data_IF_215903425361
#
_entry.id   IF_215903425361
#
_cell.length_a   1.000
_cell.length_b   1.000
_cell.length_c   1.000
_cell.angle_alpha   90.00
_cell.angle_beta   90.00
_cell.angle_gamma   90.00
#
_symmetry.space_group_name_H-M   'P 1'
#
loop_
_entity.id
_entity.type
_entity.pdbx_description
1 polymer ?
#
# COMPACT_ATOMS: atom_id res chain seq x y z
N UNK A 1 -34.88 -15.70 -57.60
CA UNK A 1 -33.61 -15.82 -57.36
C UNK A 1 -33.07 -15.10 -55.99
N UNK A 2 -32.90 -15.57 -54.72
CA UNK A 2 -32.90 -14.55 -53.87
C UNK A 2 -31.92 -14.78 -53.13
N UNK A 3 -30.67 -13.99 -53.39
CA UNK A 3 -29.63 -13.85 -52.47
C UNK A 3 -28.98 -13.71 -51.25
N UNK A 4 -29.32 -14.45 -50.33
CA UNK A 4 -29.15 -14.47 -48.70
C UNK A 4 -27.64 -14.19 -48.64
N UNK A 5 -27.59 -12.83 -48.36
CA UNK A 5 -26.41 -11.76 -48.00
C UNK A 5 -26.28 -12.41 -46.54
N UNK A 6 -25.09 -13.27 -45.80
CA UNK A 6 -25.05 -13.30 -44.41
C UNK A 6 -24.33 -12.27 -43.67
N UNK A 7 -24.49 -11.83 -43.42
CA UNK A 7 -24.16 -10.79 -42.27
C UNK A 7 -23.27 -10.77 -40.96
N UNK A 8 -21.82 -11.58 -41.45
CA UNK A 8 -20.91 -11.99 -39.91
C UNK A 8 -20.49 -11.24 -38.97
N UNK A 9 -21.37 -10.65 -38.07
CA UNK A 9 -20.69 -9.86 -37.20
C UNK A 9 -19.75 -10.21 -36.35
N UNK A 10 -18.46 -9.72 -36.44
CA UNK A 10 -17.09 -9.92 -36.03
C UNK A 10 -17.48 -9.51 -34.22
N UNK A 11 -17.83 -9.98 -33.27
CA UNK A 11 -17.46 -9.42 -32.70
C UNK A 11 -16.17 -9.84 -31.41
N UNK A 12 -15.11 -7.93 -32.20
CA UNK A 12 -14.27 -7.80 -31.20
C UNK A 12 -14.20 -7.87 -29.76
N UNK A 13 -13.85 -9.14 -29.17
CA UNK A 13 -13.47 -8.92 -27.25
C UNK A 13 -12.38 -8.31 -27.50
N UNK A 14 -12.66 -6.72 -27.14
CA UNK A 14 -11.04 -6.22 -26.38
C UNK A 14 -10.57 -6.33 -25.10
N UNK A 15 -10.19 -7.49 -25.23
CA UNK A 15 -9.78 -7.85 -23.68
C UNK A 15 -8.93 -6.15 -23.49
N UNK A 16 -9.67 -5.81 -22.36
CA UNK A 16 -9.29 -4.65 -21.70
C UNK A 16 -8.19 -5.17 -20.98
N UNK A 17 -6.96 -4.96 -20.97
CA UNK A 17 -5.77 -4.95 -20.07
C UNK A 17 -6.17 -4.31 -19.02
N UNK A 18 -6.39 -5.17 -17.85
CA UNK A 18 -5.83 -4.09 -16.31
C UNK A 18 -4.47 -3.81 -16.99
N UNK A 19 -4.70 -1.98 -16.69
CA UNK A 19 -3.02 -1.66 -16.29
C UNK A 19 -2.78 -2.43 -15.55
N UNK A 20 -1.69 -3.62 -14.93
CA UNK A 20 -0.69 -3.60 -13.87
C UNK A 20 0.06 -2.15 -13.51
N UNK A 21 0.03 -1.40 -12.11
CA UNK A 21 1.17 -0.83 -11.94
C UNK A 21 2.22 -1.03 -12.76
N UNK A 22 3.11 -0.70 -13.24
CA UNK A 22 4.60 -0.82 -13.90
C UNK A 22 5.37 -0.70 -12.18
N UNK A 23 5.85 -1.74 -12.88
CA UNK A 23 6.82 -2.19 -11.89
C UNK A 23 8.51 -1.13 -12.58
N UNK A 24 8.99 -0.87 -11.44
CA UNK A 24 10.12 -0.20 -11.17
C UNK A 24 11.55 -0.39 -11.06
N UNK A 25 10.98 -1.79 -9.77
CA UNK A 25 12.15 -2.39 -9.36
C UNK A 25 11.49 -3.70 -8.70
N UNK A 26 12.97 -4.84 -9.29
CA UNK A 26 12.89 -5.68 -8.50
C UNK A 26 13.08 -6.60 -7.15
N UNK A 27 12.36 -6.93 -6.54
CA UNK A 27 12.88 -7.19 -5.02
C UNK A 27 13.66 -8.52 -5.58
N UNK A 28 14.85 -8.60 -4.37
CA UNK A 28 15.72 -9.70 -4.19
C UNK A 28 15.13 -10.79 -3.82
N UNK A 29 15.79 -12.45 -4.51
CA UNK A 29 15.15 -13.62 -4.38
C UNK A 29 14.84 -13.94 -2.96
N UNK A 30 15.80 -12.93 -1.99
CA UNK A 30 15.36 -13.22 -0.63
C UNK A 30 14.44 -12.78 0.34
N UNK A 31 13.59 -13.28 0.78
CA UNK A 31 13.19 -12.33 1.75
C UNK A 31 13.52 -11.13 2.64
N UNK A 32 13.43 -9.91 2.31
CA UNK A 32 14.25 -8.86 3.02
C UNK A 32 13.05 -8.79 4.84
N UNK A 33 13.63 -8.08 5.52
CA UNK A 33 13.24 -7.84 7.09
C UNK A 33 12.42 -7.10 6.80
N UNK A 34 12.26 -5.56 5.88
CA UNK A 34 10.36 -5.55 5.35
C UNK A 34 9.64 -5.86 5.23
N UNK A 35 9.86 -6.92 4.93
CA UNK A 35 8.70 -8.06 4.23
C UNK A 35 8.06 -8.82 5.60
N UNK A 36 9.36 -9.17 6.30
CA UNK A 36 9.15 -9.85 7.93
C UNK A 36 8.05 -9.40 8.93
N UNK A 37 8.10 -7.83 8.61
CA UNK A 37 7.90 -6.70 10.20
C UNK A 37 6.37 -6.39 8.96
N UNK A 38 6.38 -6.86 8.02
CA UNK A 38 4.97 -6.72 6.87
C UNK A 38 4.28 -7.56 7.70
N UNK A 39 4.85 -9.29 7.44
CA UNK A 39 4.04 -10.22 7.88
C UNK A 39 3.38 -10.02 9.17
N UNK A 40 4.39 -10.19 10.46
CA UNK A 40 4.32 -9.84 11.58
C UNK A 40 3.29 -9.21 12.23
N UNK A 41 3.21 -7.74 11.45
CA UNK A 41 1.94 -7.02 11.73
C UNK A 41 0.66 -7.22 11.15
N UNK A 42 0.47 -8.16 10.12
CA UNK A 42 -0.67 -8.78 9.40
C UNK A 42 -1.43 -9.94 10.63
N UNK A 43 -0.06 -10.57 10.89
CA UNK A 43 -0.43 -11.63 11.65
C UNK A 43 -0.64 -11.35 13.59
N UNK A 44 -0.11 -9.93 13.75
CA UNK A 44 -0.89 -9.25 15.02
C UNK A 44 -2.31 -8.72 15.07
N UNK A 45 -2.33 -8.03 14.06
CA UNK A 45 -3.57 -7.05 13.57
C UNK A 45 -4.27 -7.21 12.61
N UNK A 46 -5.67 -8.26 12.76
CA UNK A 46 -6.25 -9.19 12.52
C UNK A 46 -7.34 -7.83 11.95
N UNK A 47 -7.65 -7.31 12.29
CA UNK A 47 -8.41 -5.44 11.94
C UNK A 47 -7.96 -4.69 10.70
N UNK A 48 -6.47 -4.78 10.46
CA UNK A 48 -5.78 -4.75 9.41
C UNK A 48 -6.76 -5.28 7.94
N UNK A 49 -6.84 -4.62 7.16
CA UNK A 49 -7.04 -5.34 5.69
C UNK A 49 -5.76 -5.24 4.86
N UNK A 50 -4.54 -4.31 5.20
CA UNK A 50 -3.36 -4.76 4.43
C UNK A 50 -2.19 -3.41 5.06
N UNK A 51 -1.38 -3.83 5.17
CA UNK A 51 -0.02 -3.09 5.90
C UNK A 51 1.30 -2.76 3.64
N UNK A 52 1.51 -1.73 3.99
CA UNK A 52 2.45 -1.66 2.87
C UNK A 52 3.60 -0.54 3.24
N UNK A 53 5.02 -0.58 2.45
CA UNK A 53 6.38 -0.18 2.85
C UNK A 53 6.62 0.35 1.42
N UNK A 54 6.98 1.80 1.55
CA UNK A 54 7.56 2.24 0.08
C UNK A 54 8.25 2.95 0.33
N UNK A 55 9.18 3.58 -0.45
CA UNK A 55 10.47 4.31 -0.43
C UNK A 55 11.22 4.27 -1.69
N UNK A 56 12.41 4.33 -1.53
CA UNK A 56 13.61 4.73 -2.75
C UNK A 56 14.63 3.20 -2.01
N UNK A 57 14.59 2.34 -2.85
CA UNK A 57 15.43 1.19 -2.36
C UNK A 57 16.91 1.50 -2.42
N UNK A 58 17.85 1.23 -1.21
CA UNK A 58 19.00 1.91 -1.61
C UNK A 58 20.08 1.01 -2.52
N UNK A 59 20.87 2.50 -2.80
CA UNK A 59 21.55 2.34 -3.58
C UNK A 59 21.22 2.58 -5.33
N UNK A 60 19.67 3.47 -5.40
CA UNK A 60 18.89 3.62 -6.18
C UNK A 60 18.24 5.26 -6.22
N UNK A 61 17.97 6.11 -6.83
CA UNK A 61 17.92 7.37 -6.64
C UNK A 61 16.50 7.74 -7.39
N UNK A 62 15.65 8.10 -6.74
CA UNK A 62 13.58 8.78 -7.32
C UNK A 62 13.15 6.94 -8.15
N UNK A 63 13.59 6.00 -7.25
CA UNK A 63 12.81 5.08 -7.90
C UNK A 63 12.48 4.84 -6.96
N UNK A 64 10.92 5.56 -6.55
CA UNK A 64 10.19 5.07 -5.41
C UNK A 64 9.10 4.00 -5.40
N UNK A 65 8.98 2.86 -4.54
CA UNK A 65 8.07 1.89 -4.75
C UNK A 65 7.72 1.12 -4.04
N UNK A 66 6.71 0.49 -3.89
CA UNK A 66 6.62 -0.39 -2.18
C UNK A 66 6.94 -1.67 -2.48
N UNK A 67 8.31 -1.22 -1.43
CA UNK A 67 8.97 -2.45 -1.50
C UNK A 67 9.14 -3.51 -0.68
N UNK A 68 7.50 -3.36 0.35
CA UNK A 68 7.27 -4.98 1.30
C UNK A 68 6.00 -4.70 1.54
N UNK A 69 4.97 -5.17 1.88
CA UNK A 69 3.58 -5.40 2.19
C UNK A 69 2.96 -6.72 1.93
N UNK A 70 1.47 -6.76 2.44
CA UNK A 70 0.68 -7.46 2.25
C UNK A 70 -0.32 -7.88 0.93
N UNK A 71 0.40 -7.50 -0.06
CA UNK A 71 0.04 -7.56 -1.48
C UNK A 71 1.45 -7.68 -2.26
N UNK A 72 2.21 -9.25 -2.37
CA UNK A 72 3.06 -9.84 -3.15
C UNK A 72 2.92 -9.67 -4.45
N UNK A 73 1.90 -9.72 -5.20
CA UNK A 73 1.95 -9.03 -6.88
C UNK A 73 1.90 -7.57 -6.86
N UNK A 74 2.40 -6.88 -6.01
CA UNK A 74 2.43 -5.58 -6.17
C UNK A 74 3.73 -4.66 -5.47
N UNK A 75 4.45 -5.98 -5.05
CA UNK A 75 6.05 -5.46 -4.63
C UNK A 75 6.67 -5.14 -5.80
N UNK A 76 7.20 -3.85 -6.23
CA UNK A 76 8.11 -3.32 -6.83
C UNK A 76 7.33 -2.30 -7.77
N UNK A 77 6.17 -2.39 -7.44
CA UNK A 77 5.19 -1.40 -8.55
C UNK A 77 5.48 0.10 -7.83
N UNK A 78 5.30 0.59 -9.10
CA UNK A 78 6.01 2.77 -8.98
C UNK A 78 4.93 3.30 -8.18
N UNK A 79 5.68 3.89 -7.19
CA UNK A 79 4.37 4.88 -6.14
C UNK A 79 3.57 5.92 -7.15
N UNK A 80 2.72 5.77 -6.16
CA UNK A 80 1.55 7.11 -6.94
C UNK A 80 1.89 8.47 -6.71
N UNK A 81 1.71 9.64 -7.34
CA UNK A 81 2.10 10.82 -6.58
C UNK A 81 1.89 11.45 -5.31
N UNK A 82 0.84 10.75 -4.07
CA UNK A 82 0.66 11.04 -3.51
C UNK A 82 1.60 10.09 -2.03
N UNK A 83 1.86 9.34 -2.59
CA UNK A 83 2.63 7.76 -1.57
C UNK A 83 4.61 9.05 -1.86
N UNK A 84 4.84 9.63 -3.21
CA UNK A 84 6.01 10.18 -3.22
C UNK A 84 5.94 11.59 -2.11
N UNK A 85 4.83 12.12 -2.36
CA UNK A 85 4.67 13.10 -1.66
C UNK A 85 4.74 13.19 -0.22
N UNK A 86 4.39 12.21 0.50
CA UNK A 86 4.13 11.87 2.17
C UNK A 86 5.37 11.35 2.17
N UNK A 87 6.42 10.66 1.10
CA UNK A 87 7.87 10.36 1.55
C UNK A 87 8.64 11.38 1.78
N UNK A 88 8.33 12.36 1.06
CA UNK A 88 9.52 13.17 0.67
C UNK A 88 8.85 14.66 1.52
N UNK A 89 7.66 14.59 2.49
CA UNK A 89 7.16 15.91 3.25
C UNK A 89 7.56 15.20 4.40
N UNK A 90 7.50 14.00 4.85
CA UNK A 90 7.29 13.31 5.60
C UNK A 90 5.80 13.84 6.51
N UNK A 91 4.74 13.76 6.06
CA UNK A 91 3.72 14.21 6.82
C UNK A 91 3.25 12.79 6.74
N UNK A 92 1.67 13.01 7.61
CA UNK A 92 0.70 11.96 7.82
C UNK A 92 -0.73 12.31 7.02
N UNK A 93 -1.15 11.94 6.41
CA UNK A 93 -2.44 11.99 6.05
C UNK A 93 -3.33 11.12 6.27
N UNK A 94 -4.36 11.46 6.35
CA UNK A 94 -5.67 10.07 6.65
C UNK A 94 -7.15 10.43 5.43
N UNK A 95 -7.23 9.14 5.05
CA UNK A 95 -8.35 9.06 4.41
C UNK A 95 -9.27 8.06 4.87
N UNK A 96 -10.20 8.55 5.94
CA UNK A 96 -11.35 7.38 6.74
C UNK A 96 -12.19 7.16 5.81
N UNK A 97 -12.07 7.33 4.50
CA UNK A 97 -13.48 6.32 3.63
C UNK A 97 -13.08 5.51 2.34
N UNK A 98 -11.12 6.36 2.42
CA UNK A 98 -10.53 5.69 0.74
C UNK A 98 -11.44 5.42 -0.63
N UNK A 99 -11.89 6.09 -0.68
CA UNK A 99 -12.72 6.07 -2.13
C UNK A 99 -12.31 6.71 -3.19
N UNK A 100 -11.29 5.72 -3.64
CA UNK A 100 -11.32 5.48 -5.61
C UNK A 100 -12.51 5.19 -5.85
N UNK A 101 -12.94 6.28 -6.58
CA UNK A 101 -14.31 5.95 -7.60
C UNK A 101 -14.71 4.52 -7.90
N UNK A 102 -13.79 3.54 -8.05
CA UNK A 102 -13.82 2.46 -8.40
C UNK A 102 -13.89 1.13 -7.14
N UNK A 103 -13.30 1.51 -5.55
CA UNK A 103 -13.23 0.46 -5.68
C UNK A 103 -14.81 0.51 -4.32
N UNK A 104 -15.19 -0.46 -4.23
CA UNK A 104 -16.24 -0.55 -3.55
C UNK A 104 -16.21 -1.37 -1.95
N UNK A 105 -14.91 -1.34 -1.47
CA UNK A 105 -14.75 -1.86 -0.07
C UNK A 105 -14.17 -0.37 0.56
N UNK A 106 -15.20 0.61 1.48
CA UNK A 106 -14.43 1.85 1.88
C UNK A 106 -13.61 1.04 3.07
N UNK A 107 -12.67 1.88 3.32
CA UNK A 107 -11.71 1.69 4.62
C UNK A 107 -11.32 2.64 5.24
N UNK A 108 -10.84 2.57 5.97
CA UNK A 108 -9.85 3.86 6.73
C UNK A 108 -8.26 3.38 6.63
N UNK A 109 -8.03 4.40 6.19
CA UNK A 109 -5.91 4.66 5.85
C UNK A 109 -5.79 5.67 6.31
N UNK A 110 -4.41 5.37 7.10
CA UNK A 110 -3.76 6.29 7.25
C UNK A 110 -2.31 6.42 6.35
N UNK A 111 -1.88 7.02 5.96
CA UNK A 111 -0.52 7.43 5.34
C UNK A 111 0.72 7.93 6.14
N UNK A 112 1.63 7.70 6.39
CA UNK A 112 2.51 7.81 7.65
C UNK A 112 3.55 7.45 7.33
N UNK A 113 4.76 9.16 7.53
CA UNK A 113 6.36 8.49 7.71
C UNK A 113 6.54 7.51 7.82
N UNK A 114 7.28 6.29 7.32
CA UNK A 114 8.11 5.09 8.13
C UNK A 114 9.31 6.01 8.67
N UNK A 115 9.61 5.89 9.68
CA UNK A 115 10.97 6.20 10.60
C UNK A 115 11.53 5.08 11.14
N UNK A 116 13.25 5.19 11.40
CA UNK A 116 13.90 4.06 11.60
C UNK A 116 14.04 4.75 13.43
N UNK A 117 15.03 3.99 14.39
CA UNK A 117 15.14 4.06 15.33
C UNK A 117 15.45 5.73 15.93
N UNK A 118 16.49 6.28 15.01
CA UNK A 118 17.33 7.37 15.07
C UNK A 118 16.17 8.49 14.71
N UNK A 119 14.66 8.28 14.27
CA UNK A 119 13.97 9.33 14.23
C UNK A 119 13.84 9.80 12.38
N UNK A 120 14.76 9.45 11.70
CA UNK A 120 14.55 9.45 10.39
C UNK A 120 13.75 9.15 9.66
N UNK A 121 13.64 9.74 8.88
CA UNK A 121 12.60 9.35 7.64
C UNK A 121 13.05 8.53 6.91
N UNK A 122 12.62 7.12 6.85
CA UNK A 122 12.66 6.19 5.37
C UNK A 122 11.67 5.67 4.39
N UNK A 123 10.70 6.52 4.29
CA UNK A 123 9.81 5.97 3.42
C UNK A 123 8.35 6.16 3.97
N UNK A 124 7.47 5.53 3.75
CA UNK A 124 6.07 5.73 3.67
C UNK A 124 5.70 4.47 4.02
N UNK A 125 4.41 4.22 5.50
CA UNK A 125 4.21 3.14 6.20
C UNK A 125 2.49 3.23 5.88
N UNK A 126 1.61 2.70 5.27
CA UNK A 126 0.34 2.70 4.63
C UNK A 126 -0.42 1.75 5.33
N UNK A 127 -1.32 1.61 6.18
CA UNK A 127 -2.24 1.25 7.14
C UNK A 127 -3.39 1.15 6.60
N UNK A 128 -4.21 -0.09 6.19
CA UNK A 128 -5.35 0.45 5.85
C UNK A 128 -6.40 -0.60 6.64
N UNK A 129 -7.47 0.39 7.43
CA UNK A 129 -8.39 -0.47 8.20
C UNK A 129 -9.27 -1.06 8.13
N UNK A 130 -10.33 -1.95 8.22
CA UNK A 130 -11.60 -2.82 7.89
C UNK A 130 -12.62 -1.37 8.53
N UNK A 131 -13.32 -0.30 8.13
CA UNK A 131 -14.33 0.36 8.31
C UNK A 131 -15.49 0.22 7.96
N UNK A 132 -16.32 -1.00 8.97
CA UNK A 132 -17.90 -1.79 8.50
C UNK A 132 -18.96 -0.75 8.43
N UNK A 133 -18.78 0.87 9.40
CA UNK A 133 -19.78 1.71 9.53
C UNK A 133 -19.97 2.47 8.31
N UNK A 134 -19.22 2.24 7.67
CA UNK A 134 -18.86 3.42 6.58
C UNK A 134 -20.54 3.64 5.51
N UNK A 135 -20.94 2.84 5.70
CA UNK A 135 -22.11 2.44 4.53
C UNK A 135 -23.44 3.25 4.80
N UNK A 136 -23.80 3.99 5.96
CA UNK A 136 -24.96 4.80 6.01
C UNK A 136 -24.98 6.46 6.65
N UNK A 137 -23.75 6.79 6.64
CA UNK A 137 -23.77 8.07 7.11
C UNK A 137 -22.35 8.35 6.97
N UNK A 138 -21.47 8.40 6.20
CA UNK A 138 -20.47 8.79 5.85
C UNK A 138 -18.84 8.74 6.48
N UNK A 139 -19.13 8.85 7.96
CA UNK A 139 -18.12 9.10 9.02
C UNK A 139 -18.78 8.65 10.51
N UNK A 140 -17.82 7.49 11.08
CA UNK A 140 -17.96 7.55 12.50
C UNK A 140 -17.12 8.38 13.43
N UNK A 141 -16.99 9.16 13.79
CA UNK A 141 -15.69 9.73 14.42
C UNK A 141 -15.00 9.05 15.43
N UNK A 142 -15.81 8.35 16.26
CA UNK A 142 -15.61 7.53 17.58
C UNK A 142 -14.76 6.49 16.81
N UNK A 143 -14.82 5.60 15.64
CA UNK A 143 -13.62 4.50 15.03
C UNK A 143 -12.94 5.12 14.51
N UNK A 144 -12.83 6.16 13.86
CA UNK A 144 -11.94 7.22 13.02
C UNK A 144 -10.82 7.17 14.36
N UNK A 145 -11.83 7.71 15.24
CA UNK A 145 -10.29 8.12 16.40
C UNK A 145 -9.68 7.02 16.52
N UNK A 146 -10.44 5.65 17.27
CA UNK A 146 -9.63 4.36 17.60
C UNK A 146 -8.82 4.23 16.44
N UNK A 147 -9.13 4.16 15.09
CA UNK A 147 -8.41 3.76 13.96
C UNK A 147 -6.81 4.88 14.20
N UNK A 148 -6.73 6.00 14.21
CA UNK A 148 -5.85 7.28 14.31
C UNK A 148 -5.16 6.26 15.66
N UNK A 149 -5.59 6.15 16.49
CA UNK A 149 -4.98 5.82 17.63
C UNK A 149 -3.80 4.74 17.48
N UNK A 150 -4.49 3.69 16.93
CA UNK A 150 -3.85 2.32 16.87
C UNK A 150 -2.86 2.50 15.68
N UNK A 151 -3.35 3.19 14.14
CA UNK A 151 -2.50 3.45 13.44
C UNK A 151 -0.84 3.82 14.42
N UNK A 152 -1.30 5.15 14.99
CA UNK A 152 0.29 5.80 15.06
C UNK A 152 0.78 4.96 16.30
N UNK A 153 -0.04 4.55 17.01
CA UNK A 153 0.71 3.34 18.02
C UNK A 153 1.45 2.10 17.06
N UNK A 154 0.96 1.87 16.10
CA UNK A 154 1.52 0.78 15.56
C UNK A 154 2.95 1.28 14.79
N UNK A 155 3.41 2.49 13.95
CA UNK A 155 3.88 2.93 14.07
C UNK A 155 5.12 3.58 14.86
N UNK A 156 4.47 3.72 15.50
CA UNK A 156 5.57 4.07 16.97
C UNK A 156 6.67 2.81 17.61
N UNK A 157 5.60 1.62 17.50
CA UNK A 157 6.43 0.79 17.14
C UNK A 157 7.01 0.01 16.79
N UNK A 158 6.58 0.26 15.64
CA UNK A 158 7.42 -0.30 14.29
C UNK A 158 8.65 0.71 14.09
N UNK A 159 8.53 1.63 14.17
CA UNK A 159 10.25 2.71 14.62
C UNK A 159 10.92 2.06 15.39
N UNK A 160 10.46 1.48 16.05
CA UNK A 160 11.85 0.77 17.34
C UNK A 160 12.10 -0.71 16.83
N UNK A 161 11.41 -0.93 15.89
CA UNK A 161 12.42 -2.18 15.26
C UNK A 161 12.78 -1.64 13.89
N UNK A 162 13.00 -0.96 13.56
CA UNK A 162 13.73 -0.59 12.52
C UNK A 162 15.33 0.20 12.77
N UNK A 163 15.99 -0.22 13.27
CA UNK A 163 17.29 -0.20 13.44
C UNK A 163 17.98 1.31 12.45
N UNK A 164 17.81 1.10 11.06
CA UNK A 164 18.04 1.90 9.72
C UNK A 164 17.44 1.27 8.33
N UNK A 165 17.46 2.87 7.58
CA UNK A 165 16.82 1.90 6.53
C UNK A 165 17.26 0.85 6.07
N UNK A 166 18.60 1.09 5.52
CA UNK A 166 19.34 -0.33 4.92
C UNK A 166 18.77 -1.66 5.66
N UNK A 167 18.65 -1.93 6.75
CA UNK A 167 18.80 -2.93 7.38
C UNK A 167 17.01 -3.54 7.14
N UNK A 168 16.14 -2.86 7.03
CA UNK A 168 14.63 -3.15 5.86
C UNK A 168 14.87 -4.07 5.04
N UNK A 169 16.20 -3.40 4.25
CA UNK A 169 16.44 -4.88 2.90
C UNK A 169 17.62 -6.08 2.99
N UNK A 170 17.77 -6.01 4.06
CA UNK A 170 18.59 -6.99 4.54
C UNK A 170 17.89 -8.51 4.59
N UNK A 171 18.75 -9.76 4.10
CA UNK A 171 18.01 -11.02 4.26
C UNK A 171 17.36 -10.92 5.49
N UNK A 172 16.16 -11.97 5.38
CA UNK A 172 15.80 -12.14 6.84
C UNK A 172 16.52 -12.89 7.46
N UNK A 173 16.55 -13.38 8.95
CA UNK A 173 17.22 -14.43 9.60
C UNK A 173 16.43 -15.27 9.80
#
# INVERSE_FOLDING_TARGET
MKTLLKLVCLFALGAAALCAAEKNWTAPAHKIQAQVLSDQIMAAHPELISITFHGVPPGLSKVYTMFAGSFPDRIGNADDPDDVMIIELGITILDPRWHRLKDPAKKFVMMMPLRDASGENCGLLVAAYKNPDFASSGSNAKLEAEFFAKGTKLRDELQKQIPSYAGLFEAAK
#
